data_IF_479413707488
#
_entry.id   IF_479413707488
#
_cell.length_a   1.000
_cell.length_b   1.000
_cell.length_c   1.000
_cell.angle_alpha   90.00
_cell.angle_beta   90.00
_cell.angle_gamma   90.00
#
_symmetry.space_group_name_H-M   'P 1'
#
loop_
_entity.id
_entity.type
_entity.pdbx_description
1 polymer ?
#
# COMPACT_ATOMS: atom_id res chain seq x y z
N UNK A 1 23.30 9.04 13.56
CA UNK A 1 22.79 8.97 11.79
C UNK A 1 23.66 7.88 11.18
N UNK A 2 24.85 7.40 11.67
CA UNK A 2 25.96 7.08 10.97
C UNK A 2 25.68 5.47 11.23
N UNK A 3 25.06 4.69 12.25
CA UNK A 3 24.43 3.91 12.72
C UNK A 3 23.45 3.20 12.03
N UNK A 4 22.38 4.29 11.48
CA UNK A 4 21.18 4.31 10.78
C UNK A 4 21.86 4.04 9.46
N UNK A 5 22.63 4.34 9.08
CA UNK A 5 23.43 4.68 7.35
C UNK A 5 24.06 3.32 7.38
N UNK A 6 24.71 2.61 7.82
CA UNK A 6 25.04 1.51 8.13
C UNK A 6 24.33 0.11 7.97
N UNK A 7 23.10 0.52 8.78
CA UNK A 7 21.99 -0.71 8.57
C UNK A 7 21.25 -0.78 7.82
N UNK A 8 20.71 0.52 7.23
CA UNK A 8 19.77 0.49 6.25
C UNK A 8 20.78 0.27 4.28
N UNK A 9 22.01 0.53 4.61
CA UNK A 9 22.69 0.59 3.35
C UNK A 9 22.60 1.74 3.06
N UNK A 10 22.65 2.79 3.26
CA UNK A 10 22.78 3.88 2.52
C UNK A 10 23.59 4.62 2.04
N UNK A 11 23.63 4.70 0.35
CA UNK A 11 25.12 5.18 0.11
C UNK A 11 24.79 6.72 -0.40
N UNK A 12 23.59 7.16 -0.21
CA UNK A 12 23.47 8.52 -0.34
C UNK A 12 22.55 9.62 0.29
N UNK A 13 22.94 10.58 1.03
CA UNK A 13 22.11 11.13 1.97
C UNK A 13 20.34 11.05 1.68
N UNK A 14 20.23 11.85 0.32
CA UNK A 14 18.96 10.99 -0.02
C UNK A 14 17.79 10.38 0.44
N UNK A 15 19.07 9.13 0.21
CA UNK A 15 17.72 7.64 0.38
C UNK A 15 17.61 7.39 2.29
N UNK A 16 17.62 8.46 3.16
CA UNK A 16 17.20 8.23 4.86
C UNK A 16 15.89 9.08 3.96
N UNK A 17 15.30 9.67 2.92
CA UNK A 17 13.83 10.07 2.68
C UNK A 17 13.11 8.91 2.82
N UNK A 18 13.40 7.81 2.29
CA UNK A 18 12.64 6.68 2.51
C UNK A 18 12.21 5.75 3.81
N UNK A 19 13.14 6.23 4.94
CA UNK A 19 12.83 5.56 5.86
C UNK A 19 11.86 6.88 6.79
N UNK A 20 12.11 7.96 6.51
CA UNK A 20 11.63 8.53 7.08
C UNK A 20 9.86 8.97 6.88
N UNK A 21 9.90 9.15 5.69
CA UNK A 21 8.67 8.60 4.50
C UNK A 21 7.84 7.38 5.38
N UNK A 22 8.36 6.45 5.13
CA UNK A 22 8.24 4.72 5.53
C UNK A 22 7.20 5.28 7.06
N UNK A 23 7.79 5.46 7.98
CA UNK A 23 7.40 5.76 9.59
C UNK A 23 6.66 7.08 9.35
N UNK A 24 6.24 8.12 8.68
CA UNK A 24 5.33 9.24 8.51
C UNK A 24 4.01 9.05 7.65
N UNK A 25 4.34 7.38 6.93
CA UNK A 25 2.83 7.55 6.36
C UNK A 25 2.29 6.08 7.09
N UNK A 26 2.82 5.61 7.59
CA UNK A 26 2.59 4.74 8.81
C UNK A 26 1.83 5.36 10.08
N UNK A 27 2.39 6.49 10.36
CA UNK A 27 1.49 7.32 11.50
C UNK A 27 0.67 7.98 10.96
N UNK A 28 0.44 8.73 9.02
CA UNK A 28 -0.57 8.70 9.01
C UNK A 28 -1.91 7.95 8.86
N UNK A 29 -1.36 6.60 8.12
CA UNK A 29 -2.02 5.89 8.04
C UNK A 29 -2.89 5.20 9.57
N UNK A 30 -2.49 5.17 10.67
CA UNK A 30 -2.74 5.08 11.72
C UNK A 30 -3.57 5.71 12.20
N UNK A 31 -3.21 7.60 11.77
CA UNK A 31 -4.11 8.24 11.96
C UNK A 31 -5.57 8.50 10.98
N UNK A 32 -5.67 7.84 10.50
CA UNK A 32 -6.74 7.70 9.20
C UNK A 32 -7.70 7.05 9.67
N UNK A 33 -7.38 5.79 10.74
CA UNK A 33 -7.63 4.86 11.47
C UNK A 33 -8.47 5.23 12.70
N UNK A 34 -7.83 5.77 12.98
CA UNK A 34 -7.83 6.35 14.92
C UNK A 34 -8.81 7.61 14.74
N UNK A 35 -9.04 8.26 13.89
CA UNK A 35 -9.78 9.22 13.55
C UNK A 35 -11.66 8.79 13.99
N UNK A 36 -12.03 7.73 13.23
CA UNK A 36 -13.18 6.89 13.66
C UNK A 36 -13.05 6.59 15.31
N UNK A 37 -12.06 6.78 16.01
CA UNK A 37 -11.94 5.29 17.29
C UNK A 37 -12.91 6.34 18.22
N UNK A 38 -12.81 7.28 18.69
CA UNK A 38 -14.22 7.92 19.44
C UNK A 38 -15.62 7.53 18.98
N UNK A 39 -16.06 7.08 17.54
CA UNK A 39 -17.45 6.98 17.53
C UNK A 39 -17.42 5.67 17.90
N UNK A 40 -16.59 4.47 17.87
CA UNK A 40 -16.66 3.02 18.39
C UNK A 40 -17.13 3.11 20.30
N UNK A 41 -16.53 4.61 20.66
CA UNK A 41 -16.83 4.41 22.65
C UNK A 41 -17.95 5.18 22.72
N UNK A 42 -18.84 5.78 21.47
CA UNK A 42 -19.78 7.07 21.47
C UNK A 42 -19.46 8.18 22.71
N UNK A 43 -17.33 8.43 22.21
CA UNK A 43 -17.56 9.80 23.09
C UNK A 43 -17.12 10.84 22.30
N UNK A 44 -17.92 11.05 21.26
CA UNK A 44 -17.44 12.52 20.12
C UNK A 44 -17.16 13.23 20.72
N UNK A 45 -17.88 13.98 21.37
CA UNK A 45 -17.59 15.69 21.75
C UNK A 45 -17.20 15.50 22.93
N UNK A 46 -15.91 14.91 23.51
CA UNK A 46 -16.00 15.02 24.93
C UNK A 46 -14.29 14.88 25.03
N UNK A 47 -13.49 15.92 25.81
CA UNK A 47 -12.39 15.70 25.91
C UNK A 47 -11.18 14.43 25.96
N UNK A 48 -12.44 13.45 26.46
CA UNK A 48 -11.79 11.80 26.28
C UNK A 48 -11.46 11.53 24.83
N UNK A 49 -12.26 11.73 23.98
CA UNK A 49 -12.34 11.50 22.87
C UNK A 49 -10.83 11.85 22.29
N UNK A 50 -10.34 13.03 22.59
CA UNK A 50 -8.98 13.33 21.91
C UNK A 50 -7.81 12.62 22.80
N UNK A 51 -8.31 12.28 23.80
CA UNK A 51 -7.11 11.16 24.06
C UNK A 51 -7.37 9.60 23.93
N UNK A 52 -8.32 9.63 23.59
CA UNK A 52 -8.68 7.88 22.69
C UNK A 52 -8.15 7.63 21.13
N UNK A 53 -8.07 9.07 20.53
CA UNK A 53 -7.40 9.19 18.89
C UNK A 53 -5.86 9.11 19.68
N UNK A 54 -5.24 9.74 20.67
CA UNK A 54 -3.97 10.17 20.20
C UNK A 54 -3.15 8.20 21.03
N UNK A 55 -3.99 7.74 21.75
CA UNK A 55 -3.59 6.38 22.46
C UNK A 55 -3.82 5.45 21.27
N UNK A 56 -5.03 5.39 20.73
CA UNK A 56 -5.18 4.79 19.36
C UNK A 56 -4.34 4.63 18.59
N UNK A 57 -3.62 5.98 18.31
CA UNK A 57 -2.93 6.31 16.87
C UNK A 57 -1.71 5.75 17.46
N UNK A 58 -1.28 5.95 18.46
CA UNK A 58 0.29 5.84 18.87
C UNK A 58 0.17 4.46 18.91
N UNK A 59 -0.59 3.15 19.75
CA UNK A 59 -0.76 2.14 19.71
C UNK A 59 -0.70 1.28 18.64
N UNK A 60 -1.56 2.20 17.38
CA UNK A 60 -1.67 1.20 15.84
C UNK A 60 -0.45 1.59 15.49
N UNK A 61 0.26 2.81 15.34
CA UNK A 61 1.01 3.11 14.63
C UNK A 61 2.21 2.05 15.29
N UNK A 62 2.69 1.69 15.97
CA UNK A 62 3.38 0.98 16.70
C UNK A 62 3.47 -0.54 16.81
N UNK A 63 2.02 -0.97 16.58
CA UNK A 63 2.05 -2.19 15.47
C UNK A 63 1.96 -2.52 14.18
N UNK A 64 1.37 -1.26 13.48
CA UNK A 64 2.09 -1.21 12.17
C UNK A 64 3.68 -1.27 11.81
N UNK A 65 4.42 -0.69 12.24
CA UNK A 65 5.61 -0.31 12.34
C UNK A 65 6.17 -1.63 12.69
N UNK A 66 6.31 -2.51 13.93
CA UNK A 66 6.64 -4.01 14.37
C UNK A 66 6.31 -4.69 12.92
N UNK A 67 4.82 -4.49 12.56
CA UNK A 67 3.89 -5.42 11.44
C UNK A 67 5.03 -5.07 10.00
N UNK A 68 5.11 -4.26 9.49
CA UNK A 68 6.17 -4.08 8.31
C UNK A 68 7.89 -4.02 8.61
N UNK A 69 8.37 -4.27 9.56
CA UNK A 69 9.86 -5.04 9.72
C UNK A 69 9.38 -6.47 9.97
N UNK A 70 8.61 -6.89 10.86
CA UNK A 70 8.31 -8.39 10.32
C UNK A 70 8.11 -8.53 8.74
N UNK A 71 7.49 -8.20 8.45
CA UNK A 71 6.75 -8.38 6.87
C UNK A 71 8.24 -7.68 5.93
N UNK A 72 8.88 -7.13 6.23
CA UNK A 72 10.82 -6.77 5.57
C UNK A 72 11.51 -8.28 5.95
N UNK A 73 11.82 -8.87 7.25
CA UNK A 73 12.82 -9.32 7.17
C UNK A 73 11.98 -10.87 6.65
N UNK A 74 10.62 -11.08 6.22
CA UNK A 74 10.12 -12.43 5.48
C UNK A 74 10.84 -12.12 3.84
N UNK A 75 10.32 -10.90 3.22
CA UNK A 75 10.64 -10.75 2.00
C UNK A 75 11.73 -10.24 1.22
N UNK A 76 12.74 -9.46 2.55
CA UNK A 76 14.10 -9.54 2.16
C UNK A 76 14.19 -11.20 1.29
N UNK A 77 14.66 -11.74 1.79
CA UNK A 77 15.07 -13.18 1.36
C UNK A 77 14.45 -13.45 -0.03
N UNK A 78 13.11 -13.01 -0.41
CA UNK A 78 12.49 -13.56 -1.50
C UNK A 78 12.39 -12.41 -2.88
N UNK A 79 12.83 -11.02 -2.52
CA UNK A 79 12.65 -10.39 -3.38
C UNK A 79 14.54 -9.50 -3.21
N UNK A 80 14.70 -9.62 -5.14
CA UNK A 80 16.36 -9.33 -5.40
C UNK A 80 16.27 -8.22 -5.76
N UNK A 81 16.27 -7.09 -4.42
CA UNK A 81 16.64 -5.93 -4.17
C UNK A 81 18.31 -5.77 -3.85
N UNK A 82 18.70 -4.59 -4.60
CA UNK A 82 20.15 -4.24 -4.62
C UNK A 82 20.54 -3.56 -2.87
N UNK A 83 19.72 -2.69 -2.41
CA UNK A 83 19.53 -2.28 -1.14
C UNK A 83 18.07 -2.15 -0.36
N UNK A 84 18.60 -2.44 1.15
CA UNK A 84 17.22 -2.57 1.89
C UNK A 84 16.40 -1.47 1.94
N UNK A 85 17.05 -0.07 1.90
CA UNK A 85 15.88 1.47 1.41
C UNK A 85 14.72 1.14 0.02
N UNK A 86 15.16 0.64 -0.63
CA UNK A 86 14.48 -0.17 -2.06
C UNK A 86 13.18 -0.96 -1.12
N UNK A 87 13.29 -1.74 -0.77
CA UNK A 87 11.78 -2.39 0.25
C UNK A 87 11.09 -1.08 0.63
N UNK A 88 11.76 -0.65 1.46
CA UNK A 88 10.68 0.52 1.39
C UNK A 88 10.28 1.24 0.64
N UNK A 89 10.40 1.79 -0.52
CA UNK A 89 9.97 2.36 -1.61
C UNK A 89 9.17 1.54 -2.36
N UNK A 90 9.41 -0.05 -2.07
CA UNK A 90 8.61 -0.99 -3.10
C UNK A 90 6.88 -1.37 -2.09
N UNK A 91 7.27 -1.14 0.08
CA UNK A 91 5.77 -1.03 0.31
C UNK A 91 5.05 0.36 0.12
N UNK A 92 5.93 1.58 -0.32
CA UNK A 92 4.72 2.90 -0.45
C UNK A 92 4.60 2.89 -1.70
N UNK A 93 4.74 1.70 -2.59
CA UNK A 93 4.25 2.16 -4.33
C UNK A 93 3.51 1.11 -4.26
N UNK A 94 3.30 -0.14 -3.25
CA UNK A 94 2.28 -1.26 -3.15
C UNK A 94 1.06 -0.41 -2.23
N UNK A 95 1.24 0.36 -1.20
CA UNK A 95 0.28 1.12 -0.42
C UNK A 95 -0.50 2.06 -1.36
N UNK A 96 0.36 2.91 -2.31
CA UNK A 96 -0.04 3.79 -2.94
C UNK A 96 -1.21 3.41 -4.64
N UNK A 97 -0.39 2.06 -4.55
CA UNK A 97 -1.24 1.47 -6.06
C UNK A 97 -2.55 0.77 -5.79
N UNK A 98 -2.39 0.24 -4.37
CA UNK A 98 -3.58 -0.72 -4.17
C UNK A 98 -4.74 0.75 -3.46
N UNK A 99 -4.38 1.22 -3.03
CA UNK A 99 -5.37 2.23 -2.64
C UNK A 99 -6.16 2.83 -3.61
N UNK A 100 -5.19 3.52 -4.69
CA UNK A 100 -5.43 4.35 -5.96
C UNK A 100 -6.59 2.72 -6.78
N UNK A 101 -6.00 1.95 -7.10
CA UNK A 101 -6.75 0.84 -7.87
C UNK A 101 -8.27 0.47 -6.98
N UNK A 102 -8.32 0.69 -5.92
CA UNK A 102 -9.50 0.20 -5.18
C UNK A 102 -10.66 1.41 -5.16
N UNK A 103 -9.69 2.24 -5.35
CA UNK A 103 -10.91 3.75 -5.77
C UNK A 103 -11.31 4.30 -6.95
N UNK A 104 -10.16 3.76 -8.02
CA UNK A 104 -10.50 4.10 -9.46
C UNK A 104 -11.65 2.71 -10.00
N UNK A 105 -11.50 1.39 -9.61
CA UNK A 105 -12.83 0.44 -10.09
C UNK A 105 -13.96 1.24 -10.21
N UNK A 106 -14.37 1.55 -8.97
CA UNK A 106 -15.86 2.30 -8.69
C UNK A 106 -16.08 2.77 -9.72
N UNK A 107 -15.61 4.16 -10.18
CA UNK A 107 -16.35 4.93 -11.14
C UNK A 107 -16.18 4.09 -12.48
N UNK A 108 -14.82 3.55 -12.74
CA UNK A 108 -15.07 2.57 -14.16
C UNK A 108 -15.99 1.28 -13.86
N UNK A 109 -16.79 0.63 -13.19
CA UNK A 109 -17.89 0.18 -12.94
C UNK A 109 -18.97 0.42 -13.42
N UNK A 110 -19.32 1.75 -12.50
CA UNK A 110 -20.38 2.38 -13.04
C UNK A 110 -20.33 2.91 -14.50
N UNK A 111 -19.16 3.68 -15.35
CA UNK A 111 -18.61 3.88 -16.53
C UNK A 111 -19.47 2.79 -17.58
N UNK A 112 -18.82 1.56 -17.03
CA UNK A 112 -19.35 0.16 -17.91
C UNK A 112 -20.93 -0.05 -17.88
N UNK A 113 -22.08 1.05 -17.21
CA UNK A 113 -23.65 0.82 -17.15
C UNK A 113 -23.53 -0.51 -16.15
N UNK A 114 -22.66 -0.71 -15.20
CA UNK A 114 -22.94 -1.41 -14.34
C UNK A 114 -22.65 -1.04 -13.09
N UNK A 115 -24.23 0.20 -12.50
CA UNK A 115 -23.67 0.52 -11.97
C UNK A 115 -24.80 -0.01 -10.52
N UNK A 116 -24.27 0.06 -9.18
CA UNK A 116 -24.82 -0.56 -7.77
C UNK A 116 -26.26 -0.56 -8.28
N UNK A 117 -27.25 0.25 -8.67
CA UNK A 117 -28.22 0.15 -8.50
C UNK A 117 -29.33 -0.41 -9.37
N UNK A 118 -28.44 -0.59 -10.65
CA UNK A 118 -29.25 -1.95 -11.96
C UNK A 118 -28.85 -2.89 -12.07
N UNK A 119 -27.69 -3.54 -11.41
CA UNK A 119 -27.29 -4.66 -11.43
C UNK A 119 -27.40 -5.62 -10.45
N UNK A 120 -27.59 -6.85 -10.23
CA UNK A 120 -27.30 -7.64 -9.06
C UNK A 120 -26.32 -7.56 -8.16
N UNK A 121 -26.00 -7.33 -7.19
CA UNK A 121 -24.84 -7.03 -6.05
C UNK A 121 -23.66 -7.76 -6.53
N UNK A 122 -24.09 -9.06 -6.75
CA UNK A 122 -22.56 -10.00 -7.51
C UNK A 122 -22.07 -10.19 -7.95
N UNK A 123 -22.86 -9.26 -9.23
CA UNK A 123 -22.06 -9.29 -10.78
C UNK A 123 -21.48 -7.79 -10.21
N UNK A 124 -21.92 -6.88 -9.75
CA UNK A 124 -21.38 -5.26 -9.41
C UNK A 124 -19.91 -6.25 -9.02
N UNK A 125 -19.84 -6.42 -8.29
CA UNK A 125 -19.01 -7.00 -7.08
C UNK A 125 -17.35 -7.63 -7.70
N UNK A 126 -18.22 -8.49 -8.92
CA UNK A 126 -17.19 -9.26 -9.68
C UNK A 126 -16.64 -9.11 -10.29
N UNK A 127 -17.53 -8.12 -11.37
CA UNK A 127 -17.13 -6.62 -12.27
C UNK A 127 -15.52 -5.94 -11.78
N UNK A 128 -16.01 -5.38 -10.94
CA UNK A 128 -14.85 -4.50 -10.21
C UNK A 128 -14.10 -5.13 -9.54
N UNK A 129 -13.62 -6.55 -9.23
CA UNK A 129 -12.78 -7.15 -8.83
C UNK A 129 -12.20 -7.69 -10.30
N UNK A 130 -12.94 -7.75 -11.04
CA UNK A 130 -11.89 -8.17 -12.12
C UNK A 130 -11.41 -7.05 -12.96
N UNK A 131 -12.19 -5.34 -13.03
CA UNK A 131 -11.84 -4.38 -13.59
C UNK A 131 -10.26 -3.41 -12.52
N UNK A 132 -10.09 -4.26 -11.20
CA UNK A 132 -8.80 -3.53 -10.34
C UNK A 132 -7.85 -4.62 -10.42
N UNK A 133 -7.73 -5.88 -11.39
CA UNK A 133 -6.53 -6.32 -11.98
C UNK A 133 -6.16 -5.61 -12.86
N UNK A 134 -6.41 -5.59 -14.40
CA UNK A 134 -5.65 -4.60 -15.27
C UNK A 134 -5.54 -2.99 -14.42
N UNK A 135 -6.06 -2.24 -13.71
CA UNK A 135 -5.94 -1.49 -13.57
C UNK A 135 -4.92 -1.37 -12.66
N UNK A 136 -4.92 -1.93 -11.22
CA UNK A 136 -3.76 -2.70 -10.47
C UNK A 136 -2.33 -2.57 -11.07
N UNK A 137 -2.16 -3.33 -12.44
CA UNK A 137 -1.11 -3.58 -12.98
C UNK A 137 -1.22 -2.30 -13.87
N UNK A 138 -1.53 -1.37 -14.43
CA UNK A 138 -1.22 -0.45 -14.76
C UNK A 138 -0.26 0.43 -14.04
N UNK A 139 -1.17 0.69 -12.98
CA UNK A 139 -0.79 1.78 -12.13
C UNK A 139 0.37 0.89 -10.95
N UNK A 140 1.22 -0.02 -11.02
CA UNK A 140 1.56 -0.52 -10.24
C UNK A 140 3.42 -0.54 -11.27
N UNK A 141 2.95 -0.32 -12.63
CA UNK A 141 4.43 -0.11 -13.44
C UNK A 141 4.55 1.10 -13.73
N UNK A 142 3.29 1.96 -13.93
CA UNK A 142 3.52 3.86 -13.44
C UNK A 142 4.35 4.22 -12.45
N UNK A 143 3.95 3.84 -11.01
CA UNK A 143 3.96 4.39 -9.55
C UNK A 143 4.98 3.72 -9.40
N UNK A 144 5.80 2.32 -9.98
CA UNK A 144 6.99 1.69 -9.73
C UNK A 144 7.96 2.35 -10.79
N UNK A 145 7.86 3.09 -11.95
CA UNK A 145 8.72 3.64 -12.42
C UNK A 145 9.12 5.08 -11.96
N UNK A 146 7.98 5.93 -11.11
CA UNK A 146 8.21 7.28 -10.51
C UNK A 146 9.06 6.80 -9.31
N UNK A 147 9.08 5.94 -8.92
CA UNK A 147 9.97 5.08 -7.65
C UNK A 147 11.01 4.78 -8.44
N UNK A 148 11.35 4.64 -9.31
CA UNK A 148 12.72 3.97 -9.57
C UNK A 148 12.86 2.61 -9.83
N UNK A 149 11.79 1.74 -9.86
CA UNK A 149 11.63 0.17 -9.42
C UNK A 149 11.03 -0.14 -10.25
N UNK A 150 11.21 0.03 -12.06
CA UNK A 150 10.46 -0.25 -12.96
C UNK A 150 10.99 -1.71 -12.69
N UNK A 151 12.06 -1.97 -13.08
CA UNK A 151 12.29 -3.88 -13.49
C UNK A 151 12.00 -4.73 -12.79
N UNK A 152 11.55 -4.26 -11.54
CA UNK A 152 11.49 -5.27 -10.24
C UNK A 152 10.09 -5.00 -10.12
N UNK A 153 9.40 -4.12 -10.56
CA UNK A 153 7.40 -4.38 -10.69
C UNK A 153 7.15 -4.43 -12.10
N UNK A 154 7.63 -4.85 -12.88
CA UNK A 154 7.94 -5.26 -14.46
C UNK A 154 7.73 -7.01 -14.37
N UNK A 155 9.36 -7.17 -13.49
CA UNK A 155 9.30 -8.85 -12.98
C UNK A 155 8.05 -9.22 -11.99
N UNK A 156 7.91 -8.79 -11.53
CA UNK A 156 6.80 -9.15 -10.35
C UNK A 156 5.23 -9.09 -10.84
N UNK A 157 4.92 -8.27 -11.71
CA UNK A 157 3.87 -8.13 -12.12
C UNK A 157 3.74 -9.96 -13.68
N UNK A 158 4.90 -9.67 -14.72
CA UNK A 158 5.06 -10.98 -14.99
C UNK A 158 4.48 -12.50 -14.37
N UNK A 159 5.61 -11.98 -13.35
CA UNK A 159 5.28 -13.79 -12.39
C UNK A 159 4.07 -14.15 -11.81
N UNK A 160 3.39 -12.66 -11.48
CA UNK A 160 1.97 -12.83 -11.34
C UNK A 160 0.81 -13.08 -12.21
N UNK A 161 1.17 -12.33 -13.05
CA UNK A 161 0.46 -12.56 -14.54
C UNK A 161 0.98 -14.72 -14.63
N UNK A 162 1.30 -14.95 -14.85
CA UNK A 162 1.50 -16.29 -14.85
C UNK A 162 1.62 -17.33 -14.03
N UNK A 163 1.27 -16.83 -12.64
CA UNK A 163 0.35 -17.73 -11.53
C UNK A 163 -0.82 -17.87 -12.30
N UNK A 164 -1.35 -17.02 -12.24
CA UNK A 164 -2.97 -16.28 -12.89
C UNK A 164 -3.35 -17.43 -14.08
N UNK A 165 -2.70 -17.80 -14.51
CA UNK A 165 -3.01 -18.50 -15.91
C UNK A 165 -3.04 -17.64 -16.93
N UNK A 166 -3.07 -16.70 -16.97
CA UNK A 166 -2.72 -15.42 -18.16
C UNK A 166 -1.28 -14.97 -18.63
N UNK A 167 -0.40 -16.56 -18.65
CA UNK A 167 0.89 -16.01 -18.87
C UNK A 167 0.80 -16.20 -20.55
N UNK A 168 -0.10 -16.26 -21.28
CA UNK A 168 -0.27 -15.97 -22.73
C UNK A 168 -0.35 -14.90 -23.06
N UNK A 169 -0.28 -13.59 -22.02
CA UNK A 169 -0.58 -12.19 -22.87
C UNK A 169 0.14 -12.08 -22.81
N UNK A 170 1.53 -12.43 -22.04
CA UNK A 170 3.24 -11.43 -22.34
C UNK A 170 4.04 -12.52 -23.64
N UNK A 171 4.76 -11.31 -24.05
CA UNK A 171 6.08 -11.83 -25.19
C UNK A 171 6.76 -12.61 -24.17
#
# INVERSE_FOLDING_TARGET
>A
MEKLKKRWEIQKNWQLLFPVLGVLLTVFAAFLISKDSPKWFGVENTTIGWFTIIVFCTVLSLCLVRFFLWCFKKLEHKWKVTYKWEMIAIFIVFAITGSLSGKLAGPLVELLGLGREMTHPALYWTARIVLILPIYKIILVIVGWLFGQFRFFWEFEKKMLRRMGLGFLLP
#
